data_IF_133641289282
#
_entry.id   IF_133641289282
#
_cell.length_a   1.000
_cell.length_b   1.000
_cell.length_c   1.000
_cell.angle_alpha   90.00
_cell.angle_beta   90.00
_cell.angle_gamma   90.00
#
_symmetry.space_group_name_H-M   'P 1'
#
loop_
_entity.id
_entity.type
_entity.pdbx_description
1 polymer ?
#
# COMPACT_ATOMS: atom_id res chain seq x y z
N UNK A 1 -42.35 55.85 50.68
CA UNK A 1 -41.53 56.07 51.74
C UNK A 1 -40.05 56.33 50.93
N UNK A 2 -39.33 57.11 51.01
CA UNK A 2 -37.95 57.45 50.72
C UNK A 2 -37.25 56.58 49.87
N UNK A 3 -36.67 56.59 48.16
CA UNK A 3 -35.80 57.54 47.61
C UNK A 3 -34.32 56.97 48.35
N UNK A 4 -33.52 56.66 46.99
CA UNK A 4 -32.28 56.75 46.60
C UNK A 4 -32.21 56.14 45.60
N UNK A 5 -31.80 56.80 44.93
CA UNK A 5 -31.01 57.20 43.28
C UNK A 5 -29.48 56.63 43.73
N UNK A 6 -28.42 56.34 42.61
CA UNK A 6 -27.52 56.11 42.65
C UNK A 6 -27.00 55.71 41.13
N UNK A 7 -27.13 56.65 39.87
CA UNK A 7 -25.95 56.87 39.04
C UNK A 7 -25.34 55.57 39.09
N UNK A 8 -25.03 55.35 37.32
CA UNK A 8 -23.96 55.34 36.37
C UNK A 8 -22.30 55.21 37.09
N UNK A 9 -21.66 54.00 36.81
CA UNK A 9 -20.27 53.86 35.64
C UNK A 9 -20.45 52.70 34.88
N UNK A 10 -20.31 53.20 33.92
CA UNK A 10 -19.58 52.82 32.68
C UNK A 10 -18.35 52.21 33.06
N UNK A 11 -17.85 51.41 32.98
CA UNK A 11 -16.70 50.50 32.94
C UNK A 11 -16.85 49.64 31.65
N UNK A 12 -16.49 50.09 30.33
CA UNK A 12 -15.82 49.09 29.51
C UNK A 12 -14.96 48.54 28.99
N UNK A 13 -14.67 47.26 29.49
CA UNK A 13 -13.76 46.03 29.35
C UNK A 13 -13.46 45.70 28.37
N UNK A 14 -12.59 46.34 27.72
CA UNK A 14 -12.20 46.49 26.56
C UNK A 14 -11.09 44.93 26.11
N UNK A 15 -11.51 43.67 25.99
CA UNK A 15 -10.69 42.71 26.02
C UNK A 15 -9.67 42.62 24.81
N UNK A 16 -9.01 43.13 24.78
CA UNK A 16 -8.44 42.77 23.93
C UNK A 16 -7.40 41.79 23.95
N UNK A 17 -8.08 41.03 22.53
CA UNK A 17 -7.53 39.87 22.16
C UNK A 17 -6.28 40.03 21.36
N UNK A 18 -5.18 39.81 22.06
CA UNK A 18 -3.73 39.94 21.59
C UNK A 18 -3.85 38.29 20.68
N UNK A 19 -4.70 38.12 19.13
CA UNK A 19 -3.39 37.13 18.72
C UNK A 19 -2.32 36.67 18.43
N UNK A 20 -2.09 36.14 19.11
CA UNK A 20 -0.62 35.72 19.09
C UNK A 20 -0.53 34.72 17.80
N UNK A 21 -0.35 35.03 16.65
CA UNK A 21 -0.13 34.82 15.56
C UNK A 21 1.16 33.92 15.91
N UNK A 22 1.42 32.86 16.56
CA UNK A 22 2.44 31.43 16.10
C UNK A 22 2.71 31.37 14.62
N UNK A 23 3.60 32.11 13.98
CA UNK A 23 3.76 31.98 12.55
C UNK A 23 4.57 30.40 13.18
N UNK A 24 4.12 29.20 13.19
CA UNK A 24 5.24 27.84 13.21
C UNK A 24 6.04 28.24 11.71
N UNK A 25 7.17 28.44 11.47
CA UNK A 25 8.25 28.28 10.90
C UNK A 25 8.20 26.60 10.26
N UNK A 26 7.48 26.90 9.46
CA UNK A 26 7.49 25.56 8.70
C UNK A 26 9.19 25.40 8.44
N UNK A 27 10.03 25.12 9.21
CA UNK A 27 11.56 24.71 8.55
C UNK A 27 11.65 23.57 7.58
N UNK A 28 11.33 24.07 6.10
CA UNK A 28 11.33 22.82 5.09
C UNK A 28 12.60 22.36 5.48
N UNK A 29 12.93 21.21 6.00
CA UNK A 29 14.17 20.82 5.87
C UNK A 29 14.57 20.38 4.75
N UNK A 30 15.54 21.20 4.22
CA UNK A 30 16.16 20.75 2.92
C UNK A 30 16.75 19.49 2.77
N UNK A 31 16.01 19.06 1.84
CA UNK A 31 16.54 17.73 1.89
C UNK A 31 17.96 17.08 1.76
N UNK A 32 18.71 16.46 3.13
CA UNK A 32 19.38 16.19 3.27
C UNK A 32 20.08 14.83 2.09
N UNK A 33 20.86 15.11 1.37
CA UNK A 33 21.65 14.70 -0.17
C UNK A 33 22.19 12.91 0.32
N UNK A 34 21.15 12.03 0.41
CA UNK A 34 21.69 10.70 0.79
C UNK A 34 22.70 9.93 0.24
N UNK A 35 23.45 9.65 1.01
CA UNK A 35 24.96 9.50 0.76
C UNK A 35 24.51 7.80 0.40
N UNK A 36 24.45 7.01 -0.73
CA UNK A 36 24.59 5.88 -0.89
C UNK A 36 25.73 5.66 -2.21
N UNK A 37 25.83 4.68 -1.56
CA UNK A 37 27.00 3.87 -2.73
C UNK A 37 26.75 3.57 -3.92
N UNK A 38 26.73 3.69 -5.03
CA UNK A 38 26.48 4.03 -6.36
C UNK A 38 26.76 2.67 -7.40
N UNK A 39 26.55 2.02 -7.79
CA UNK A 39 27.23 0.56 -8.41
C UNK A 39 26.55 0.71 -9.91
N UNK A 40 27.14 1.76 -10.73
CA UNK A 40 26.37 2.17 -12.21
C UNK A 40 26.48 0.37 -13.01
N UNK A 41 27.24 -0.55 -12.77
CA UNK A 41 27.75 -1.97 -13.65
C UNK A 41 26.84 -2.89 -13.28
N UNK A 42 25.49 -2.31 -12.56
CA UNK A 42 24.41 -3.02 -12.25
C UNK A 42 23.25 -2.27 -13.62
N UNK A 43 23.58 -1.61 -14.05
CA UNK A 43 22.59 -1.21 -15.14
C UNK A 43 22.93 -1.38 -16.68
N UNK A 44 22.31 -2.11 -17.46
CA UNK A 44 22.56 -2.99 -18.42
C UNK A 44 22.78 -2.00 -20.15
N UNK A 45 23.01 -2.71 -20.76
CA UNK A 45 23.05 -2.01 -21.79
C UNK A 45 21.60 -1.99 -22.20
N UNK A 46 21.26 -0.52 -22.57
CA UNK A 46 19.89 -0.08 -23.19
C UNK A 46 19.01 0.72 -21.95
N UNK A 47 19.36 0.53 -20.79
CA UNK A 47 18.64 1.05 -19.30
C UNK A 47 18.79 2.54 -19.84
N UNK A 48 18.39 3.28 -19.98
CA UNK A 48 18.74 4.56 -20.78
C UNK A 48 17.78 5.48 -19.77
N UNK A 49 16.82 4.90 -18.78
CA UNK A 49 16.04 5.32 -17.47
C UNK A 49 16.76 5.50 -16.18
N UNK A 50 17.46 4.22 -16.20
CA UNK A 50 18.35 4.35 -15.10
C UNK A 50 19.80 4.85 -14.87
N UNK A 51 19.99 5.58 -13.83
CA UNK A 51 21.31 5.78 -13.12
C UNK A 51 21.52 6.20 -11.44
N UNK A 52 22.49 5.98 -11.24
CA UNK A 52 22.83 5.98 -9.76
C UNK A 52 22.39 4.66 -9.42
N UNK A 53 22.54 3.62 -9.59
CA UNK A 53 22.10 2.35 -9.29
C UNK A 53 22.44 1.95 -7.54
N UNK A 54 21.82 1.61 -7.11
CA UNK A 54 22.39 0.96 -5.56
C UNK A 54 21.85 -0.32 -5.39
N UNK A 55 22.41 -1.21 -4.70
CA UNK A 55 21.86 -2.42 -4.54
C UNK A 55 21.68 -2.26 -3.13
N UNK A 56 20.43 -2.52 -2.25
CA UNK A 56 20.14 -2.25 -1.07
C UNK A 56 19.89 -3.50 -0.01
N UNK A 57 19.97 -5.13 -0.49
CA UNK A 57 19.52 -6.08 0.02
C UNK A 57 20.46 -7.32 -0.77
N UNK A 58 20.88 -8.07 0.15
CA UNK A 58 22.04 -8.93 -0.60
C UNK A 58 22.06 -10.59 -0.50
N UNK A 59 20.68 -10.52 0.27
CA UNK A 59 20.36 -12.42 0.68
C UNK A 59 18.66 -12.25 0.82
N UNK A 60 17.95 -13.38 1.26
CA UNK A 60 16.79 -13.67 1.26
C UNK A 60 16.02 -13.30 -0.20
N UNK A 61 13.99 -13.76 0.42
CA UNK A 61 13.67 -12.97 -1.13
C UNK A 61 12.95 -12.07 -0.13
N UNK A 62 13.03 -10.17 -0.66
CA UNK A 62 12.71 -8.81 -0.59
C UNK A 62 11.21 -8.63 -1.48
N UNK A 63 10.79 -8.06 -1.10
CA UNK A 63 9.46 -7.74 -1.74
C UNK A 63 8.74 -6.32 -1.10
N UNK A 64 8.29 -5.99 -2.70
CA UNK A 64 7.23 -4.65 -1.97
C UNK A 64 7.41 -3.39 -0.98
N UNK A 65 8.83 -3.50 -1.68
CA UNK A 65 9.07 -2.12 -0.92
C UNK A 65 8.92 -0.84 -1.52
N UNK A 66 8.54 0.32 -0.13
CA UNK A 66 7.81 1.22 -0.66
C UNK A 66 8.60 2.56 0.14
N UNK A 67 8.79 3.16 0.04
CA UNK A 67 8.93 5.08 0.81
C UNK A 67 8.71 5.12 1.66
N UNK A 68 9.28 5.60 2.55
CA UNK A 68 8.66 6.59 3.66
C UNK A 68 8.40 8.10 3.32
N UNK A 69 7.22 9.27 3.64
CA UNK A 69 6.93 9.97 3.10
C UNK A 69 7.98 11.41 2.69
N UNK A 70 9.21 11.09 3.89
CA UNK A 70 10.72 11.71 3.77
C UNK A 70 11.58 11.49 2.66
N UNK A 71 11.38 9.92 2.16
CA UNK A 71 12.59 9.53 1.42
C UNK A 71 13.59 8.63 1.90
N UNK A 72 13.34 8.13 3.40
CA UNK A 72 14.66 8.48 4.17
C UNK A 72 14.89 6.92 4.46
N UNK A 73 13.62 6.13 4.72
CA UNK A 73 13.39 5.23 5.26
C UNK A 73 12.54 4.14 3.83
N UNK A 74 12.71 2.79 4.03
CA UNK A 74 12.08 1.21 2.88
C UNK A 74 11.34 1.01 4.10
N UNK A 75 9.74 0.47 3.73
CA UNK A 75 9.33 -0.63 4.56
C UNK A 75 8.89 -1.40 3.24
N UNK A 76 9.33 -2.88 3.72
CA UNK A 76 9.09 -3.93 2.93
C UNK A 76 9.21 -5.06 3.20
N UNK A 77 8.80 -6.25 2.38
CA UNK A 77 8.32 -7.71 2.96
C UNK A 77 9.68 -8.47 2.70
N UNK A 78 10.00 -9.68 3.63
CA UNK A 78 11.71 -10.52 3.53
C UNK A 78 11.02 -12.05 4.13
N UNK A 79 11.75 -12.71 3.89
CA UNK A 79 12.22 -13.74 4.48
C UNK A 79 13.21 -13.95 4.32
N UNK A 80 14.53 -14.46 5.00
CA UNK A 80 15.57 -15.46 5.20
C UNK A 80 15.93 -16.71 5.39
N UNK A 81 16.80 -17.43 4.47
CA UNK A 81 17.42 -19.06 5.11
C UNK A 81 15.71 -19.44 5.17
N UNK A 82 15.67 -20.21 6.48
CA UNK A 82 14.41 -21.54 6.74
C UNK A 82 13.43 -20.39 7.69
N UNK A 83 13.36 -19.36 7.49
CA UNK A 83 11.91 -18.75 7.61
C UNK A 83 10.99 -18.89 6.39
N UNK A 84 9.99 -19.76 6.55
CA UNK A 84 9.11 -20.04 5.78
C UNK A 84 8.04 -18.65 5.18
N UNK A 85 7.83 -17.62 6.23
CA UNK A 85 6.67 -16.85 5.95
C UNK A 85 7.64 -15.27 6.00
N UNK A 86 6.78 -14.59 5.09
CA UNK A 86 7.59 -12.90 4.95
C UNK A 86 7.06 -12.53 5.99
N UNK A 87 7.77 -11.61 6.91
CA UNK A 87 7.41 -10.38 7.30
C UNK A 87 7.78 -8.75 7.14
N UNK A 88 7.13 -8.25 8.14
CA UNK A 88 7.74 -6.55 7.10
C UNK A 88 8.88 -6.17 8.10
N UNK A 89 9.76 -5.49 7.93
CA UNK A 89 10.67 -4.81 7.93
C UNK A 89 11.15 -3.03 7.52
N UNK A 90 11.75 -2.49 8.06
CA UNK A 90 12.18 -1.12 7.89
C UNK A 90 13.07 -0.94 7.70
N UNK A 91 13.84 -0.52 6.64
CA UNK A 91 15.10 -0.15 6.45
C UNK A 91 15.64 1.51 6.38
N UNK A 92 16.36 2.24 7.28
CA UNK A 92 17.25 3.50 7.15
C UNK A 92 18.17 3.29 6.16
N UNK A 93 17.87 3.94 4.80
CA UNK A 93 18.21 3.72 3.86
C UNK A 93 20.06 4.47 4.07
N UNK A 94 20.36 5.47 4.41
CA UNK A 94 21.81 6.06 5.01
C UNK A 94 22.58 5.35 5.76
N UNK A 95 22.04 4.73 7.09
CA UNK A 95 22.60 3.98 7.66
C UNK A 95 22.93 2.15 7.38
N UNK A 96 21.32 1.87 6.36
CA UNK A 96 20.85 0.81 6.25
C UNK A 96 20.64 -0.20 7.40
N UNK A 97 20.41 0.36 8.32
CA UNK A 97 19.78 -0.41 9.92
C UNK A 97 18.64 -0.99 9.54
N UNK A 98 18.40 -2.24 9.91
CA UNK A 98 16.88 -3.26 9.09
C UNK A 98 16.41 -3.39 10.79
N UNK A 99 14.58 -3.15 11.08
CA UNK A 99 14.21 -3.45 12.14
C UNK A 99 12.89 -4.28 11.41
N UNK A 100 13.04 -5.41 12.44
CA UNK A 100 11.00 -5.98 12.00
C UNK A 100 10.65 -5.20 12.29
N UNK A 101 9.25 -4.94 12.19
CA UNK A 101 7.73 -4.35 12.80
C UNK A 101 6.63 -4.89 12.55
N UNK A 102 6.64 -6.13 11.93
CA UNK A 102 5.55 -6.64 11.60
C UNK A 102 5.73 -7.45 13.37
N UNK A 103 4.33 -8.55 14.19
CA UNK A 103 5.15 -9.42 14.85
C UNK A 103 5.72 -10.37 15.22
N UNK A 104 6.22 -10.69 13.83
CA UNK A 104 6.99 -12.48 13.40
C UNK A 104 5.98 -13.57 13.50
N UNK A 105 4.77 -13.16 13.97
CA UNK A 105 4.10 -14.39 13.86
C UNK A 105 3.46 -14.38 12.98
N UNK A 106 2.61 -15.82 12.26
CA UNK A 106 1.58 -15.52 10.93
C UNK A 106 2.67 -15.58 9.48
N UNK A 107 1.78 -15.15 8.30
CA UNK A 107 2.78 -14.42 7.36
C UNK A 107 2.24 -12.82 7.14
N UNK A 108 2.82 -12.18 6.96
CA UNK A 108 2.66 -10.86 6.81
C UNK A 108 2.95 -10.08 5.27
N UNK A 109 2.55 -9.51 4.53
CA UNK A 109 2.67 -9.15 3.50
C UNK A 109 2.12 -7.57 3.85
N UNK A 110 2.34 -7.09 2.20
CA UNK A 110 2.16 -5.90 1.61
C UNK A 110 1.53 -4.70 2.93
N UNK A 111 2.84 -4.05 2.90
CA UNK A 111 3.05 -3.02 4.18
C UNK A 111 3.06 -1.76 3.56
N UNK A 112 2.65 -0.54 3.73
CA UNK A 112 2.47 0.89 3.51
C UNK A 112 3.34 1.71 4.69
N UNK A 113 3.38 3.05 4.36
CA UNK A 113 4.05 4.26 5.78
C UNK A 113 2.52 4.56 5.94
N UNK A 114 2.44 4.86 6.98
CA UNK A 114 1.00 6.19 7.36
C UNK A 114 1.54 7.07 7.07
N UNK A 115 0.71 8.20 5.64
CA UNK A 115 1.01 9.05 5.09
C UNK A 115 0.18 9.90 5.86
N UNK A 116 0.48 11.74 5.65
CA UNK A 116 1.55 11.82 5.08
C UNK A 116 2.75 11.70 6.36
N UNK A 117 2.92 11.78 7.57
CA UNK A 117 3.41 12.14 8.64
C UNK A 117 4.67 10.61 8.87
N UNK A 118 4.24 9.43 8.40
CA UNK A 118 5.00 8.45 8.88
C UNK A 118 5.16 7.93 10.30
N UNK A 119 3.91 8.19 11.50
CA UNK A 119 3.82 8.27 12.36
C UNK A 119 3.90 6.44 12.97
N UNK A 120 3.53 5.84 11.76
CA UNK A 120 2.65 3.88 11.77
C UNK A 120 2.68 3.48 10.59
N UNK A 121 2.21 2.39 10.27
CA UNK A 121 2.38 1.59 9.06
C UNK A 121 1.07 0.77 9.23
N UNK A 122 0.85 0.52 8.24
CA UNK A 122 -0.29 -0.38 7.38
C UNK A 122 0.24 -1.34 7.33
N UNK A 123 -0.14 -2.83 7.42
CA UNK A 123 0.10 -4.26 6.96
C UNK A 123 -0.90 -5.61 6.91
N UNK A 124 -0.74 -6.66 6.30
CA UNK A 124 -1.54 -7.34 6.09
C UNK A 124 -1.25 -8.44 6.81
N UNK A 125 -1.67 -9.37 7.70
CA UNK A 125 -1.12 -10.56 8.12
C UNK A 125 -1.98 -11.35 8.83
N UNK A 126 -2.04 -12.50 9.05
CA UNK A 126 -2.70 -13.53 9.64
C UNK A 126 -2.68 -14.03 11.03
N UNK A 127 -1.63 -12.82 11.53
CA UNK A 127 -1.01 -13.23 13.17
C UNK A 127 -2.10 -13.92 14.17
N UNK A 128 -3.15 -13.33 14.13
CA UNK A 128 -4.19 -13.05 14.89
C UNK A 128 -5.28 -14.48 14.90
N UNK A 129 -5.02 -15.06 13.46
CA UNK A 129 -6.46 -16.22 13.09
C UNK A 129 -5.73 -17.61 13.08
N UNK A 130 -3.93 -17.47 12.80
CA UNK A 130 -3.04 -18.76 12.88
C UNK A 130 -1.49 -17.91 12.81
N UNK A 131 -0.96 -18.01 14.06
CA UNK A 131 0.25 -17.29 14.61
C UNK A 131 1.33 -18.48 13.58
N UNK A 132 1.46 -19.56 13.32
CA UNK A 132 2.14 -20.41 12.05
C UNK A 132 2.41 -19.94 10.66
N UNK A 133 2.95 -20.25 10.16
CA UNK A 133 3.10 -20.24 9.03
C UNK A 133 3.04 -21.20 7.98
N UNK A 134 1.67 -20.61 7.10
CA UNK A 134 1.44 -21.65 6.51
C UNK A 134 1.86 -22.52 5.52
N UNK A 135 1.32 -24.21 5.04
CA UNK A 135 2.32 -24.85 4.35
C UNK A 135 2.69 -23.77 2.65
N UNK A 136 3.88 -23.87 2.06
CA UNK A 136 4.01 -23.72 1.00
C UNK A 136 3.22 -23.47 0.15
N UNK A 137 1.93 -23.11 -1.22
CA UNK A 137 1.30 -23.75 -1.68
C UNK A 137 2.02 -24.60 -3.02
N UNK A 138 1.03 -25.48 -3.43
CA UNK A 138 1.15 -26.20 -4.00
C UNK A 138 1.64 -25.53 -5.89
N UNK A 139 1.99 -26.10 -6.12
CA UNK A 139 2.74 -25.29 -7.82
C UNK A 139 2.21 -26.84 -8.73
N UNK A 140 1.04 -27.32 -8.35
CA UNK A 140 1.03 -28.61 -9.41
C UNK A 140 0.31 -28.21 -10.62
N UNK A 141 -0.87 -26.89 -10.31
CA UNK A 141 -1.60 -26.17 -11.33
C UNK A 141 -0.83 -25.11 -11.53
N UNK A 142 0.51 -25.00 -11.85
CA UNK A 142 1.47 -24.02 -12.36
C UNK A 142 1.30 -22.59 -11.35
N UNK A 143 2.05 -21.50 -11.53
CA UNK A 143 2.29 -20.32 -10.40
C UNK A 143 0.64 -19.99 -9.78
N UNK A 144 0.59 -19.64 -9.00
CA UNK A 144 -1.11 -19.13 -8.29
C UNK A 144 -0.08 -18.21 -6.94
N UNK A 145 -1.22 -17.74 -6.49
CA UNK A 145 -1.23 -17.21 -5.41
C UNK A 145 -2.10 -17.58 -4.43
N UNK A 146 -2.11 -18.12 -3.08
CA UNK A 146 -2.94 -18.39 -2.05
C UNK A 146 -2.87 -17.27 -1.37
N UNK A 147 -4.30 -17.33 -1.19
CA UNK A 147 -5.19 -16.12 -0.58
C UNK A 147 -5.76 -16.92 0.83
N UNK A 148 -4.42 -16.57 1.70
CA UNK A 148 -4.89 -17.82 3.54
C UNK A 148 -6.09 -16.77 3.79
N UNK A 149 -7.53 -17.63 4.19
CA UNK A 149 -8.13 -17.40 5.04
C UNK A 149 -7.44 -16.49 6.36
N UNK A 150 -7.88 -15.54 7.20
CA UNK A 150 -7.79 -14.69 8.40
C UNK A 150 -6.37 -13.67 7.82
N UNK A 151 -6.18 -13.57 6.90
CA UNK A 151 -5.58 -12.64 6.42
C UNK A 151 -6.54 -10.99 6.68
N UNK A 152 -5.83 -10.17 7.81
CA UNK A 152 -6.73 -8.95 8.10
C UNK A 152 -5.50 -7.87 7.94
N UNK A 153 -6.20 -6.53 7.49
CA UNK A 153 -5.35 -4.93 7.73
C UNK A 153 -5.39 -5.02 9.02
N UNK A 154 -3.78 -4.44 9.66
CA UNK A 154 -3.51 -3.88 10.41
C UNK A 154 -2.68 -2.80 10.53
N UNK A 155 -2.80 -1.77 11.13
CA UNK A 155 -2.37 -0.83 11.60
C UNK A 155 -1.79 -0.43 13.12
N UNK A 156 -0.13 -0.43 12.95
CA UNK A 156 0.49 -0.17 14.57
C UNK A 156 1.42 1.13 14.16
N UNK A 157 1.97 1.04 15.69
CA UNK A 157 3.08 1.98 15.53
C UNK A 157 4.27 2.16 14.20
N UNK A 158 4.95 3.27 14.15
CA UNK A 158 6.20 3.14 13.43
C UNK A 158 7.60 1.69 13.75
N UNK A 159 7.30 1.62 15.01
CA UNK A 159 8.27 0.41 14.95
C UNK A 159 7.34 -0.98 15.56
N UNK A 160 6.34 -1.26 14.83
CA UNK A 160 5.55 -2.88 14.84
C UNK A 160 4.40 -2.19 16.29
N UNK A 161 5.11 -1.35 16.95
CA UNK A 161 4.22 -1.32 18.33
C UNK A 161 2.87 -1.12 18.25
N UNK A 162 1.86 -2.18 19.00
CA UNK A 162 0.32 -2.24 19.44
C UNK A 162 -0.53 -2.28 18.16
N UNK A 163 -0.43 -3.11 17.41
CA UNK A 163 -1.04 -3.61 16.14
C UNK A 163 -2.46 -4.08 16.71
N UNK A 164 -3.34 -2.75 15.58
CA UNK A 164 -4.72 -2.78 15.86
C UNK A 164 -5.14 -2.85 14.91
N UNK A 165 -6.17 -4.04 14.73
CA UNK A 165 -7.16 -5.00 13.22
C UNK A 165 -8.11 -3.46 12.66
N UNK A 166 -7.82 -3.68 11.67
CA UNK A 166 -8.76 -2.51 10.78
C UNK A 166 -10.04 -2.99 9.73
N UNK A 167 -9.90 -4.45 9.77
CA UNK A 167 -10.26 -5.48 9.35
C UNK A 167 -10.67 -6.68 10.28
N UNK A 168 -11.70 -7.10 10.00
CA UNK A 168 -11.80 -8.75 10.64
C UNK A 168 -13.28 -9.49 10.26
N UNK A 169 -12.55 -9.44 8.53
CA UNK A 169 -13.19 -10.41 7.70
C UNK A 169 -13.06 -11.77 7.91
N UNK A 170 -13.42 -13.03 7.36
CA UNK A 170 -13.45 -14.25 7.45
C UNK A 170 -12.46 -14.92 6.70
N UNK A 171 -12.49 -13.83 5.39
CA UNK A 171 -11.79 -14.26 3.98
C UNK A 171 -10.59 -13.64 3.91
N UNK A 172 -10.31 -12.91 2.81
CA UNK A 172 -8.55 -11.74 2.43
C UNK A 172 -8.80 -10.84 2.40
N UNK A 173 -8.16 -9.86 3.50
CA UNK A 173 -8.09 -8.51 3.17
C UNK A 173 -6.73 -8.20 3.28
N UNK A 174 -5.78 -7.64 2.15
CA UNK A 174 -4.68 -7.41 2.09
C UNK A 174 -4.74 -6.25 1.10
N UNK A 175 -2.94 -6.05 0.95
CA UNK A 175 -2.63 -5.23 -0.37
C UNK A 175 -3.26 -3.86 0.18
N UNK A 176 -3.11 -3.40 1.66
CA UNK A 176 -3.86 -2.00 1.79
C UNK A 176 -2.68 -0.75 1.84
N UNK A 177 -3.05 0.62 1.54
CA UNK A 177 -2.40 1.71 0.99
C UNK A 177 -3.14 2.69 1.38
N UNK A 178 -2.10 3.93 2.17
CA UNK A 178 -2.42 4.90 2.62
C UNK A 178 -2.71 5.83 1.37
N UNK A 179 -3.93 7.02 1.23
CA UNK A 179 -3.78 8.03 0.37
C UNK A 179 -2.67 8.83 0.72
N UNK A 180 -1.69 9.76 -0.04
CA UNK A 180 -0.71 10.70 0.15
C UNK A 180 -1.28 11.59 1.45
N UNK A 181 -2.57 11.91 1.44
CA UNK A 181 -2.84 12.93 1.79
C UNK A 181 -3.44 12.30 3.90
N UNK A 182 -3.24 11.16 3.95
CA UNK A 182 -3.74 10.09 4.95
C UNK A 182 -5.09 10.07 5.11
N UNK A 183 -5.97 10.29 4.43
CA UNK A 183 -7.83 10.80 4.86
C UNK A 183 -8.58 9.07 4.44
N UNK A 184 -7.77 8.79 3.42
CA UNK A 184 -8.03 6.93 2.94
C UNK A 184 -7.06 6.01 2.96
N UNK A 185 -7.60 4.77 3.26
CA UNK A 185 -7.18 3.61 2.48
C UNK A 185 -7.58 2.74 1.93
N UNK A 186 -7.02 2.45 0.45
CA UNK A 186 -7.63 1.14 -0.30
C UNK A 186 -7.14 0.34 0.04
N UNK A 187 -7.86 -1.00 -0.07
CA UNK A 187 -7.33 -2.43 -0.41
C UNK A 187 -8.37 -3.24 -1.08
N UNK A 188 -7.81 -4.48 -0.62
CA UNK A 188 -8.48 -5.64 -1.71
C UNK A 188 -9.64 -6.42 -0.96
N UNK A 189 -10.01 -6.96 -0.77
CA UNK A 189 -10.95 -8.04 0.02
C UNK A 189 -11.87 -8.90 -0.80
N UNK A 190 -11.87 -9.82 -0.11
CA UNK A 190 -13.06 -11.20 -0.28
C UNK A 190 -14.30 -11.00 0.05
N UNK A 191 -14.87 -10.19 1.00
CA UNK A 191 -16.10 -9.95 1.94
C UNK A 191 -16.99 -9.99 1.03
N UNK A 192 -16.89 -9.64 -0.24
CA UNK A 192 -18.25 -9.27 -1.34
C UNK A 192 -18.63 -10.67 -2.38
N UNK A 193 -17.56 -11.53 -1.60
CA UNK A 193 -17.39 -13.14 -2.34
C UNK A 193 -16.27 -13.36 -3.89
N UNK A 194 -16.03 -11.94 -4.20
CA UNK A 194 -14.85 -11.79 -5.41
C UNK A 194 -13.74 -11.01 -5.20
N UNK A 195 -12.29 -11.18 -5.35
CA UNK A 195 -11.47 -9.81 -4.85
C UNK A 195 -11.66 -8.73 -5.47
N UNK A 196 -11.94 -7.57 -4.76
CA UNK A 196 -12.47 -6.52 -4.99
C UNK A 196 -11.74 -5.29 -4.10
N UNK A 197 -11.72 -4.10 -4.95
CA UNK A 197 -11.16 -2.84 -4.28
C UNK A 197 -12.21 -1.91 -3.38
N UNK A 198 -11.96 -2.19 -2.29
CA UNK A 198 -12.55 -1.42 -1.41
C UNK A 198 -11.93 -0.40 -0.41
N UNK A 199 -12.47 1.19 -0.18
CA UNK A 199 -11.83 1.81 0.64
C UNK A 199 -12.32 2.19 2.06
N UNK A 200 -11.65 2.37 2.91
CA UNK A 200 -12.21 3.00 4.11
C UNK A 200 -11.39 4.04 5.07
N UNK A 201 -11.76 4.66 5.78
CA UNK A 201 -11.00 5.66 6.23
C UNK A 201 -9.85 4.95 7.28
N UNK A 202 -9.31 5.98 7.81
CA UNK A 202 -8.12 5.60 8.17
C UNK A 202 -8.24 4.82 10.24
N UNK A 203 -9.21 4.74 10.12
CA UNK A 203 -9.87 4.13 11.51
C UNK A 203 -10.44 2.52 11.06
N UNK A 204 -10.72 2.56 10.09
CA UNK A 204 -11.39 1.16 9.80
C UNK A 204 -12.56 1.65 9.45
N UNK A 205 -13.74 2.53 9.88
CA UNK A 205 -15.05 3.20 9.43
C UNK A 205 -15.18 3.19 7.80
N UNK A 206 -16.62 3.45 7.56
CA UNK A 206 -16.72 3.80 6.01
C UNK A 206 -16.13 3.35 5.19
N UNK A 207 -16.29 1.44 5.13
CA UNK A 207 -15.91 0.78 4.37
C UNK A 207 -16.72 1.07 3.26
N UNK A 208 -16.24 1.12 1.61
CA UNK A 208 -16.81 1.20 1.05
C UNK A 208 -16.44 0.31 -0.68
N UNK A 209 -16.87 -0.61 -1.07
CA UNK A 209 -17.03 -1.58 -2.35
C UNK A 209 -16.31 -0.10 -3.69
N UNK A 210 -15.76 -0.38 -4.09
CA UNK A 210 -15.19 0.30 -6.20
C UNK A 210 -15.25 0.07 -6.92
N UNK A 211 -15.11 -1.54 -6.36
CA UNK A 211 -15.17 -2.24 -8.01
C UNK A 211 -16.07 -3.73 -7.77
N UNK A 212 -17.02 -4.02 -9.25
CA UNK A 212 -17.68 -5.18 -8.86
C UNK A 212 -17.49 -6.19 -9.86
N UNK A 213 -16.84 -6.60 -11.02
CA UNK A 213 -16.35 -6.98 -11.91
C UNK A 213 -16.20 -8.43 -11.55
N UNK A 214 -16.51 -9.79 -12.20
CA UNK A 214 -15.80 -10.65 -12.09
C UNK A 214 -14.21 -10.72 -12.24
N UNK A 215 -13.48 -11.19 -11.63
CA UNK A 215 -12.41 -11.01 -11.47
C UNK A 215 -11.41 -10.55 -10.13
N UNK A 216 -9.77 -10.04 -10.53
CA UNK A 216 -9.15 -10.27 -9.64
C UNK A 216 -8.90 -8.33 -9.88
N UNK A 217 -9.13 -7.64 -8.39
CA UNK A 217 -8.52 -6.39 -8.23
C UNK A 217 -7.76 -5.98 -7.62
N UNK A 218 -6.73 -5.74 -7.34
CA UNK A 218 -5.75 -5.48 -6.87
C UNK A 218 -4.57 -4.51 -6.71
N UNK A 219 -3.63 -4.72 -5.92
CA UNK A 219 -2.55 -3.78 -5.81
C UNK A 219 -2.54 -2.05 -5.93
N UNK A 220 -3.58 -1.70 -5.31
CA UNK A 220 -3.84 -0.05 -5.81
C UNK A 220 -3.52 1.14 -5.34
N UNK A 221 -2.76 2.50 -6.02
CA UNK A 221 -2.55 2.86 -5.34
C UNK A 221 -3.36 4.41 -5.59
N UNK A 222 -3.17 5.47 -4.48
CA UNK A 222 -3.88 6.76 -4.92
C UNK A 222 -2.74 7.59 -5.41
N UNK A 223 -3.16 8.38 -6.62
CA UNK A 223 -2.35 9.29 -6.98
C UNK A 223 -2.33 10.69 -5.79
N UNK A 224 -0.85 11.05 -5.95
CA UNK A 224 -0.20 11.98 -5.04
C UNK A 224 -1.14 12.98 -4.43
N UNK A 225 -2.82 13.93 -5.40
CA UNK A 225 -3.21 14.31 -4.77
C UNK A 225 -4.60 13.82 -4.26
N UNK A 226 -4.75 12.50 -4.39
CA UNK A 226 -5.66 11.95 -4.27
C UNK A 226 -7.05 11.98 -4.76
N UNK A 227 -6.49 12.18 -6.02
CA UNK A 227 -7.77 12.54 -6.91
C UNK A 227 -8.36 11.44 -7.17
N UNK A 228 -7.05 9.96 -7.95
CA UNK A 228 -7.20 8.80 -8.97
C UNK A 228 -6.74 7.52 -7.93
N UNK A 229 -7.46 6.62 -8.44
CA UNK A 229 -6.55 5.67 -7.93
C UNK A 229 -6.22 4.96 -9.34
N UNK A 230 -4.72 4.26 -8.99
CA UNK A 230 -4.44 3.10 -10.51
C UNK A 230 -3.89 1.94 -9.63
N UNK A 231 -5.02 0.76 -10.19
CA UNK A 231 -4.47 -0.49 -10.04
C UNK A 231 -4.15 -1.71 -11.10
N UNK A 232 -4.16 -2.98 -10.11
CA UNK A 232 -4.24 -4.24 -11.58
C UNK A 232 -5.29 -4.95 -11.99
N UNK A 233 -5.25 -5.01 -12.34
CA UNK A 233 -6.61 -6.24 -12.65
C UNK A 233 -6.52 -7.20 -13.97
N UNK A 234 -7.55 -8.77 -13.36
CA UNK A 234 -7.72 -9.43 -14.30
C UNK A 234 -9.17 -10.08 -14.57
N UNK A 235 -9.86 -9.89 -15.68
CA UNK A 235 -11.00 -10.60 -15.79
C UNK A 235 -11.24 -11.46 -16.64
N UNK A 236 -11.72 -12.44 -16.10
CA UNK A 236 -11.89 -13.88 -17.26
C UNK A 236 -12.93 -13.24 -17.92
N UNK A 237 -12.79 -13.52 -19.53
CA UNK A 237 -13.51 -13.24 -20.71
C UNK A 237 -14.24 -14.39 -21.34
N UNK A 238 -13.70 -15.70 -21.30
CA UNK A 238 -13.88 -16.99 -21.95
C UNK A 238 -14.69 -18.10 -20.84
N UNK A 239 -15.52 -18.56 -21.09
CA UNK A 239 -16.05 -19.92 -20.49
C UNK A 239 -15.08 -20.72 -19.25
N UNK A 240 -14.06 -20.84 -20.10
CA UNK A 240 -12.74 -21.55 -19.60
C UNK A 240 -12.03 -20.93 -18.31
N UNK A 241 -12.06 -19.47 -18.67
CA UNK A 241 -11.05 -19.03 -17.90
C UNK A 241 -11.82 -18.30 -16.59
N UNK A 242 -13.09 -18.25 -16.84
CA UNK A 242 -14.09 -18.25 -16.14
C UNK A 242 -14.30 -19.20 -15.03
N UNK A 243 -14.54 -20.59 -15.63
CA UNK A 243 -13.92 -21.72 -14.45
C UNK A 243 -13.11 -21.68 -13.93
N UNK A 244 -11.80 -21.66 -14.84
CA UNK A 244 -10.39 -21.70 -13.97
C UNK A 244 -10.37 -20.64 -12.66
N UNK A 245 -10.83 -19.78 -13.24
CA UNK A 245 -10.79 -18.62 -12.09
C UNK A 245 -11.46 -18.52 -10.85
N UNK A 246 -13.07 -19.50 -11.03
CA UNK A 246 -13.85 -19.61 -9.98
C UNK A 246 -13.37 -20.89 -9.05
N UNK A 247 -12.69 -21.43 -10.08
CA UNK A 247 -12.54 -22.98 -9.33
C UNK A 247 -11.00 -22.70 -8.35
N UNK A 248 -10.28 -21.86 -8.94
CA UNK A 248 -9.31 -21.59 -8.02
C UNK A 248 -9.39 -20.57 -6.69
N UNK A 249 -10.41 -19.62 -6.92
CA UNK A 249 -11.16 -18.97 -5.95
C UNK A 249 -11.78 -19.64 -4.93
N UNK A 250 -12.47 -21.10 -5.58
CA UNK A 250 -12.83 -21.78 -4.86
C UNK A 250 -11.93 -22.89 -3.44
N UNK A 251 -10.69 -22.47 -3.57
CA UNK A 251 -9.87 -23.16 -3.37
C UNK A 251 -8.80 -22.15 -2.62
N UNK A 252 -9.18 -21.16 -2.06
CA UNK A 252 -8.49 -19.51 -1.86
C UNK A 252 -7.30 -19.64 -2.79
N UNK A 253 -7.57 -19.44 -3.77
CA UNK A 253 -6.53 -19.15 -4.56
C UNK A 253 -6.66 -18.36 -5.87
N UNK A 254 -5.62 -17.42 -6.58
CA UNK A 254 -5.98 -17.17 -7.67
C UNK A 254 -4.55 -17.49 -9.01
N UNK A 255 -4.62 -17.18 -10.25
CA UNK A 255 -3.66 -17.07 -10.84
C UNK A 255 -3.69 -15.98 -11.22
N UNK A 256 -2.34 -14.99 -10.83
CA UNK A 256 -2.06 -14.22 -11.61
C UNK A 256 -1.11 -13.43 -13.10
N UNK A 257 -1.69 -14.05 -13.94
CA UNK A 257 -1.92 -14.01 -15.15
C UNK A 257 -2.91 -13.00 -16.17
N UNK A 258 -2.11 -12.06 -16.99
CA UNK A 258 -2.68 -11.07 -18.11
C UNK A 258 -3.47 -9.85 -16.75
N UNK A 259 -2.91 -9.70 -15.90
CA UNK A 259 -3.05 -8.38 -15.33
C UNK A 259 -2.70 -6.83 -16.13
N UNK A 260 -3.71 -6.52 -16.10
CA UNK A 260 -3.95 -5.07 -17.12
C UNK A 260 -4.01 -4.12 -15.95
N UNK A 261 -3.36 -3.04 -16.28
CA UNK A 261 -3.40 -1.72 -15.13
C UNK A 261 -4.77 -0.38 -15.75
N UNK A 262 -5.50 -0.82 -14.52
CA UNK A 262 -6.52 0.51 -14.85
C UNK A 262 -6.48 1.52 -13.70
N UNK A 263 -7.40 2.21 -13.89
CA UNK A 263 -7.46 3.69 -13.67
C UNK A 263 -8.64 4.20 -13.84
N UNK A 264 -9.11 4.79 -12.33
CA UNK A 264 -10.49 5.43 -11.84
C UNK A 264 -10.29 6.98 -11.05
N UNK A 265 -11.24 7.43 -10.83
CA UNK A 265 -11.68 8.36 -10.02
C UNK A 265 -11.53 7.77 -8.36
N UNK A 266 -10.98 8.66 -7.19
CA UNK A 266 -11.09 8.72 -6.36
C UNK A 266 -12.46 7.65 -5.47
N UNK A 267 -13.33 8.02 -5.85
CA UNK A 267 -14.59 7.83 -5.87
C UNK A 267 -15.52 6.17 -6.55
N UNK A 268 -14.58 5.46 -6.77
CA UNK A 268 -14.93 4.46 -7.55
C UNK A 268 -15.24 5.00 -9.24
N UNK A 269 -15.49 6.20 -9.59
CA UNK A 269 -16.39 6.60 -11.11
C UNK A 269 -14.94 6.40 -11.92
N UNK A 270 -15.58 6.83 -13.63
CA UNK A 270 -14.86 6.70 -14.48
C UNK A 270 -13.40 5.63 -14.78
N UNK A 271 -13.78 4.10 -14.69
CA UNK A 271 -12.98 3.07 -14.51
C UNK A 271 -12.47 3.38 -16.11
N UNK A 272 -10.67 3.10 -15.96
CA UNK A 272 -10.57 2.95 -17.95
C UNK A 272 -9.00 2.50 -17.74
N UNK A 273 -9.24 1.13 -19.09
CA UNK A 273 -8.11 0.24 -18.94
C UNK A 273 -7.00 1.06 -19.41
N UNK A 274 -5.77 0.94 -19.16
CA UNK A 274 -4.79 1.39 -19.55
C UNK A 274 -3.65 0.87 -20.30
N UNK A 275 -4.16 -0.59 -19.87
CA UNK A 275 -2.72 -1.67 -20.52
C UNK A 275 -3.60 -2.47 -21.21
N UNK A 276 -3.24 -3.09 -22.75
CA UNK A 276 -4.33 -4.09 -22.71
C UNK A 276 -2.84 -4.81 -24.26
N UNK A 277 -1.75 -5.73 -23.25
CA UNK A 277 -0.83 -6.29 -24.16
C UNK A 277 -0.67 -7.98 -23.43
N UNK A 278 -2.28 -8.45 -23.26
CA UNK A 278 -1.65 -9.91 -22.65
C UNK A 278 -0.96 -10.55 -21.97
N UNK A 279 0.01 -9.10 -20.94
CA UNK A 279 1.32 -9.54 -20.57
C UNK A 279 0.97 -9.40 -18.75
N UNK A 280 1.78 -9.93 -18.11
CA UNK A 280 1.62 -9.71 -16.67
C UNK A 280 1.99 -8.48 -16.04
N UNK A 281 1.19 -7.37 -15.82
CA UNK A 281 1.40 -6.24 -15.48
C UNK A 281 1.38 -5.38 -13.98
N UNK A 282 2.42 -5.27 -13.04
CA UNK A 282 2.78 -5.26 -11.38
C UNK A 282 3.10 -3.83 -11.19
N UNK A 283 2.35 -3.65 -10.04
CA UNK A 283 3.21 -2.51 -9.08
C UNK A 283 2.62 -1.19 -9.91
N UNK A 284 1.99 -0.66 -10.40
CA UNK A 284 1.37 0.79 -10.92
C UNK A 284 1.20 1.63 -9.90
N UNK A 285 2.41 2.86 -10.16
CA UNK A 285 2.50 3.52 -9.52
C UNK A 285 2.24 5.01 -10.11
N UNK A 286 1.35 6.02 -9.63
CA UNK A 286 1.63 7.74 -9.95
C UNK A 286 2.96 7.95 -9.94
N UNK A 287 3.50 9.03 -10.96
CA UNK A 287 4.52 10.09 -11.02
C UNK A 287 3.64 11.07 -10.26
N UNK A 288 4.70 11.70 -9.30
CA UNK A 288 4.34 13.14 -8.50
C UNK A 288 3.38 13.87 -9.06
N UNK A 289 3.59 14.17 -10.34
CA UNK A 289 2.73 15.30 -10.85
C UNK A 289 1.31 14.66 -11.88
N UNK A 290 0.67 12.84 -11.40
CA UNK A 290 -0.23 12.69 -12.04
C UNK A 290 -0.14 12.19 -13.40
N UNK A 291 0.79 13.20 -13.94
CA UNK A 291 0.84 12.60 -15.75
C UNK A 291 0.84 11.45 -16.43
N UNK A 292 1.83 10.79 -15.65
CA UNK A 292 2.69 8.90 -15.68
C UNK A 292 1.87 8.17 -14.51
N UNK A 293 1.93 6.78 -15.14
CA UNK A 293 2.03 6.12 -14.64
C UNK A 293 3.48 5.32 -14.56
N UNK A 294 3.95 4.53 -13.63
CA UNK A 294 5.09 3.30 -13.89
C UNK A 294 4.76 1.85 -13.41
N UNK A 295 5.10 0.85 -13.92
CA UNK A 295 5.00 -0.52 -13.50
C UNK A 295 5.55 -1.22 -14.12
N UNK A 296 5.92 -2.27 -13.65
CA UNK A 296 6.53 -3.16 -14.38
C UNK A 296 5.61 -4.32 -15.02
N UNK A 297 6.60 -5.26 -16.30
CA UNK A 297 5.54 -5.97 -17.25
C UNK A 297 6.10 -6.64 -17.65
N UNK A 298 6.09 -7.81 -18.47
CA UNK A 298 6.89 -8.71 -18.89
C UNK A 298 6.31 -8.73 -20.35
N UNK A 299 6.44 -7.80 -20.63
CA UNK A 299 5.47 -7.81 -22.29
C UNK A 299 6.36 -8.00 -23.56
N UNK A 300 7.91 -8.41 -23.17
CA UNK A 300 8.77 -7.82 -24.01
C UNK A 300 8.81 -9.97 -24.42
N UNK A 301 8.86 -10.79 -23.27
CA UNK A 301 8.22 -12.10 -23.52
C UNK A 301 7.25 -12.34 -22.34
N UNK A 302 6.01 -12.23 -22.89
CA UNK A 302 4.81 -12.54 -21.58
C UNK A 302 4.69 -14.13 -21.03
N UNK A 303 5.33 -14.94 -21.95
CA UNK A 303 6.13 -16.13 -21.27
C UNK A 303 7.36 -16.60 -20.52
N UNK A 304 7.82 -15.38 -20.23
CA UNK A 304 9.19 -15.20 -19.46
C UNK A 304 8.51 -15.08 -18.23
N UNK A 305 9.83 -14.44 -17.21
CA UNK A 305 9.50 -14.18 -15.57
C UNK A 305 10.51 -13.26 -15.73
N UNK A 306 11.04 -12.54 -16.87
CA UNK A 306 11.90 -11.25 -16.26
C UNK A 306 10.89 -10.31 -16.96
N UNK A 307 10.86 -9.36 -16.27
CA UNK A 307 10.00 -8.12 -15.74
C UNK A 307 11.33 -6.75 -15.65
N UNK A 308 10.95 -5.70 -16.93
CA UNK A 308 10.84 -4.80 -17.21
C UNK A 308 10.26 -3.24 -16.25
N UNK A 309 10.64 -2.11 -16.02
CA UNK A 309 10.09 -0.66 -16.28
C UNK A 309 9.57 -0.06 -16.86
#
# INVERSE_FOLDING_TARGET
MISLNRKEINKYVIFSFVAVLSLGCFHQRKPTKLKLDFNNSLILSGESHFKNMSQLTFSGENAEAYFSADGRKLIYQAHDGDSLCDQIYIMDIESKSVELVSTGAGVTTCSFFKYPNDNGIIYSSTHMDNPDCPPKPDFSRGYIWKLYPGFNIFEAGLGGSSPRPLTSSPGYDAEATYSFDGKKIIYTSLVSGDLELWSMNPDGSGKQQLTNRLGYDGGAFYSYDASKIVWRAYYPETEEEIADYKSLLAENSIRPMALQIWTMNADGTNKEQITNNNSANFGPFYFPNGGKIIFSSNMHDPKGRDFDL
#
